data_IF_791536462290
#
_entry.id   IF_791536462290
#
_cell.length_a   1.000
_cell.length_b   1.000
_cell.length_c   1.000
_cell.angle_alpha   90.00
_cell.angle_beta   90.00
_cell.angle_gamma   90.00
#
_symmetry.space_group_name_H-M   'P 1'
#
loop_
_entity.id
_entity.type
_entity.pdbx_description
1 polymer ?
#
# COMPACT_ATOMS: atom_id res chain seq x y z
N UNK A 1 -6.45 -9.52 -35.45
CA UNK A 1 -5.39 -8.76 -35.24
C UNK A 1 -4.86 -9.02 -34.00
N UNK A 2 -3.65 -9.00 -33.80
CA UNK A 2 -2.49 -8.59 -32.67
C UNK A 2 -1.70 -7.76 -33.03
N UNK A 3 -1.26 -6.83 -31.78
CA UNK A 3 -0.57 -6.01 -30.89
C UNK A 3 0.01 -5.85 -29.74
N UNK A 4 1.18 -5.67 -29.71
CA UNK A 4 1.56 -5.74 -28.44
C UNK A 4 2.66 -4.33 -28.20
N UNK A 5 2.11 -3.88 -26.93
CA UNK A 5 2.88 -2.87 -26.12
C UNK A 5 3.00 -2.51 -25.05
N UNK A 6 4.01 -2.63 -24.79
CA UNK A 6 5.00 -2.02 -23.29
C UNK A 6 3.76 -1.03 -22.18
N UNK A 7 3.34 -1.71 -21.06
CA UNK A 7 2.77 -1.01 -20.11
C UNK A 7 3.91 0.06 -19.04
N UNK A 8 3.43 1.31 -19.33
CA UNK A 8 4.03 1.99 -18.67
C UNK A 8 3.65 3.07 -17.60
N UNK A 9 2.38 1.78 -16.65
CA UNK A 9 1.94 2.12 -15.58
C UNK A 9 2.18 2.18 -14.33
N UNK A 10 3.23 1.32 -13.92
CA UNK A 10 4.35 1.04 -13.08
C UNK A 10 5.55 0.27 -13.13
N UNK A 11 6.33 0.06 -12.37
CA UNK A 11 7.33 -0.36 -12.67
C UNK A 11 7.72 -2.04 -13.30
N UNK A 12 6.43 -2.42 -13.21
CA UNK A 12 6.86 -3.81 -13.73
C UNK A 12 6.90 -3.93 -15.36
N UNK A 13 6.59 -2.70 -16.00
CA UNK A 13 6.70 -2.74 -17.20
C UNK A 13 6.27 -4.03 -18.27
N UNK A 14 4.96 -4.14 -17.81
CA UNK A 14 4.29 -5.60 -18.48
C UNK A 14 4.68 -5.85 -20.58
N UNK A 15 4.35 -6.47 -20.60
CA UNK A 15 4.27 -6.22 -22.29
C UNK A 15 2.94 -6.96 -22.24
N UNK A 16 2.06 -6.15 -22.96
CA UNK A 16 0.43 -6.45 -23.25
C UNK A 16 0.64 -6.99 -24.75
N UNK A 17 -0.45 -8.06 -24.82
CA UNK A 17 -0.65 -8.21 -26.00
C UNK A 17 -1.92 -7.85 -25.98
N UNK A 18 -2.40 -6.93 -26.88
CA UNK A 18 -3.89 -6.86 -27.65
C UNK A 18 -4.52 -7.70 -28.41
N UNK A 19 -5.28 -8.32 -28.60
CA UNK A 19 -5.52 -8.77 -29.90
C UNK A 19 -7.58 -8.57 -30.36
N UNK A 20 -7.36 -7.95 -31.48
CA UNK A 20 -8.58 -7.49 -31.81
C UNK A 20 -9.36 -8.88 -33.01
N UNK A 21 -10.64 -8.39 -32.27
CA UNK A 21 -11.77 -9.82 -32.92
C UNK A 21 -12.53 -8.79 -33.25
N UNK A 22 -12.90 -9.05 -34.76
CA UNK A 22 -13.92 -8.29 -35.55
C UNK A 22 -15.70 -8.76 -34.88
N UNK A 23 -16.58 -7.33 -34.55
CA UNK A 23 -17.17 -7.41 -33.77
C UNK A 23 -17.55 -7.45 -32.43
N UNK A 24 -16.10 -7.63 -32.14
CA UNK A 24 -16.25 -7.78 -30.45
C UNK A 24 -15.18 -6.77 -29.92
N UNK A 25 -15.07 -6.97 -28.28
CA UNK A 25 -14.24 -5.72 -27.94
C UNK A 25 -12.62 -6.44 -27.80
N UNK A 26 -11.70 -5.82 -27.48
CA UNK A 26 -10.06 -5.87 -27.51
C UNK A 26 -10.06 -6.93 -26.68
N UNK A 27 -8.94 -8.21 -26.58
CA UNK A 27 -8.97 -8.20 -25.40
C UNK A 27 -7.37 -8.21 -25.21
N UNK A 28 -7.09 -8.27 -23.82
CA UNK A 28 -5.58 -7.77 -23.16
C UNK A 28 -5.15 -9.24 -22.48
N UNK A 29 -3.70 -9.29 -22.64
CA UNK A 29 -3.24 -10.46 -21.87
C UNK A 29 -1.66 -10.05 -21.67
N UNK A 30 -1.25 -11.03 -20.87
CA UNK A 30 0.18 -10.40 -19.97
C UNK A 30 1.05 -9.26 -19.28
N UNK A 31 -0.53 -8.91 -18.65
CA UNK A 31 -0.88 -8.10 -17.52
C UNK A 31 -0.10 -8.99 -16.04
N UNK A 32 0.93 -8.46 -15.36
CA UNK A 32 0.75 -8.90 -14.01
C UNK A 32 -0.43 -8.33 -12.84
N UNK A 33 -1.10 -7.86 -13.57
CA UNK A 33 -2.36 -6.93 -12.59
C UNK A 33 -3.76 -7.19 -13.70
N UNK A 34 -4.64 -6.93 -12.88
CA UNK A 34 -5.98 -7.29 -13.62
C UNK A 34 -6.46 -6.29 -14.50
N UNK A 35 -5.58 -4.86 -14.18
CA UNK A 35 -6.20 -3.63 -15.04
C UNK A 35 -6.53 -3.62 -16.13
N UNK A 36 -5.78 -4.78 -17.39
CA UNK A 36 -6.27 -4.56 -18.51
C UNK A 36 -7.23 -6.10 -18.99
N UNK A 37 -7.73 -6.93 -17.91
CA UNK A 37 -8.45 -8.53 -17.93
C UNK A 37 -9.73 -7.62 -17.41
N UNK A 38 -9.52 -7.02 -15.89
CA UNK A 38 -11.00 -6.82 -15.51
C UNK A 38 -11.81 -5.93 -16.49
N UNK A 39 -12.33 -6.19 -17.02
CA UNK A 39 -13.70 -5.15 -17.26
C UNK A 39 -14.40 -4.39 -16.15
N UNK A 40 -13.91 -3.07 -16.90
CA UNK A 40 -14.65 -1.83 -15.46
C UNK A 40 -16.28 -2.06 -16.29
N UNK A 41 -16.93 -2.79 -16.01
CA UNK A 41 -18.53 -2.25 -16.45
C UNK A 41 -18.96 -1.26 -15.49
N UNK A 42 -18.97 -0.16 -16.99
CA UNK A 42 -19.18 1.15 -16.45
C UNK A 42 -20.95 0.86 -16.55
N UNK A 43 -21.44 0.54 -15.06
CA UNK A 43 -22.84 -0.16 -14.65
C UNK A 43 -23.20 -0.73 -13.56
N UNK A 44 -22.05 -0.38 -12.20
CA UNK A 44 -22.23 -0.59 -10.85
C UNK A 44 -23.19 0.40 -10.33
N UNK A 45 -23.94 1.24 -10.89
CA UNK A 45 -24.83 1.93 -10.61
C UNK A 45 -25.28 1.32 -8.92
N UNK A 46 -25.21 1.95 -8.25
CA UNK A 46 -25.45 1.80 -6.74
C UNK A 46 -24.44 0.64 -6.06
N UNK A 47 -23.67 0.42 -6.52
CA UNK A 47 -22.02 -0.54 -5.60
C UNK A 47 -21.23 0.60 -4.54
N UNK A 48 -21.63 0.63 -3.26
CA UNK A 48 -20.66 1.66 -2.52
C UNK A 48 -18.98 0.92 -2.76
N UNK A 49 -18.37 1.87 -3.21
CA UNK A 49 -16.79 0.99 -3.34
C UNK A 49 -16.29 1.06 -1.57
N UNK A 50 -16.26 -0.68 -1.11
CA UNK A 50 -16.06 -0.15 0.80
C UNK A 50 -14.97 -0.22 0.82
N UNK A 51 -13.80 -0.46 -0.42
CA UNK A 51 -12.86 0.06 -0.35
C UNK A 51 -12.09 1.75 0.16
N UNK A 52 -12.52 2.05 -0.63
CA UNK A 52 -12.82 3.31 -0.43
C UNK A 52 -13.24 3.82 0.80
N UNK A 53 -14.30 3.57 1.19
CA UNK A 53 -15.22 3.83 2.96
C UNK A 53 -14.26 3.17 3.64
N UNK A 54 -13.95 2.05 3.28
CA UNK A 54 -12.62 1.75 4.43
C UNK A 54 -11.48 2.52 4.83
N UNK A 55 -10.90 2.83 3.74
CA UNK A 55 -9.59 3.86 3.75
C UNK A 55 -10.32 5.37 4.32
N UNK A 56 -11.20 5.70 4.07
CA UNK A 56 -11.59 7.12 4.83
C UNK A 56 -11.91 6.89 5.61
N UNK A 57 -12.76 5.73 6.68
CA UNK A 57 -13.00 5.68 7.92
C UNK A 57 -11.57 5.53 8.67
N UNK A 58 -10.41 4.73 7.90
CA UNK A 58 -9.57 5.04 8.68
C UNK A 58 -8.43 5.44 8.96
N UNK A 59 -8.53 6.25 7.71
CA UNK A 59 -8.03 7.79 8.12
C UNK A 59 -8.91 9.22 8.21
N UNK A 60 -10.22 8.84 9.12
CA UNK A 60 -10.79 9.98 9.66
C UNK A 60 -10.12 10.25 11.19
N UNK A 61 -9.46 9.25 11.70
CA UNK A 61 -9.13 9.78 13.09
C UNK A 61 -7.40 10.87 12.74
N UNK A 62 -7.21 10.50 11.25
CA UNK A 62 -5.39 10.83 11.37
C UNK A 62 -5.81 12.67 11.12
N UNK A 63 -4.50 13.14 12.00
CA UNK A 63 -4.62 14.64 12.09
C UNK A 63 -3.08 14.77 11.86
N UNK A 64 -2.87 14.94 10.49
CA UNK A 64 -1.66 15.16 10.21
C UNK A 64 -0.50 16.54 10.81
N UNK A 65 -1.93 17.53 11.69
CA UNK A 65 -1.36 18.59 12.41
C UNK A 65 -1.99 18.79 13.41
N UNK A 66 -2.22 17.71 14.55
CA UNK A 66 -2.86 17.76 15.79
C UNK A 66 -1.01 18.54 16.10
N UNK A 67 -1.49 19.14 17.27
CA UNK A 67 -0.80 19.81 18.05
C UNK A 67 0.35 18.92 18.04
N UNK A 68 1.81 19.74 17.43
CA UNK A 68 2.78 18.65 17.17
C UNK A 68 3.27 18.21 18.73
N UNK A 69 3.47 16.93 18.65
CA UNK A 69 3.20 16.53 19.70
C UNK A 69 4.63 16.95 20.29
N UNK A 70 4.40 16.75 21.62
CA UNK A 70 5.50 18.33 22.25
C UNK A 70 6.97 17.08 22.54
N UNK A 71 6.64 15.89 21.91
CA UNK A 71 8.02 14.84 22.20
C UNK A 71 8.65 14.73 20.71
N UNK A 72 7.49 14.92 19.10
CA UNK A 72 8.44 15.37 18.48
C UNK A 72 7.25 14.08 17.36
N UNK A 73 8.32 14.08 16.30
CA UNK A 73 7.29 13.01 15.09
C UNK A 73 8.03 11.43 14.77
N UNK A 74 7.34 10.88 14.57
CA UNK A 74 7.50 9.03 14.25
C UNK A 74 7.22 9.07 13.13
N UNK A 75 7.55 8.82 12.10
CA UNK A 75 7.28 8.66 10.60
C UNK A 75 6.65 6.99 10.68
N UNK A 76 5.30 6.76 9.67
CA UNK A 76 4.57 5.48 10.05
C UNK A 76 4.61 4.90 8.79
N UNK A 77 5.16 4.10 7.96
CA UNK A 77 4.75 3.75 6.88
C UNK A 77 3.71 3.05 6.50
N UNK A 78 2.43 3.55 5.64
CA UNK A 78 1.52 2.59 5.21
C UNK A 78 2.22 1.36 4.16
N UNK A 79 1.74 0.81 5.23
CA UNK A 79 2.50 -1.17 4.94
C UNK A 79 1.80 -2.05 5.86
N UNK A 80 1.72 -2.83 4.98
CA UNK A 80 1.46 -4.34 5.71
C UNK A 80 0.17 -4.33 6.83
N UNK A 81 0.42 -4.23 7.78
CA UNK A 81 -0.33 -4.32 9.12
C UNK A 81 -0.88 -2.62 9.58
N UNK A 82 -0.51 -1.76 8.99
CA UNK A 82 -1.49 -0.18 9.12
C UNK A 82 -2.51 -0.50 8.84
N UNK A 83 -3.33 -1.35 7.63
CA UNK A 83 -4.78 -0.88 7.69
C UNK A 83 -5.65 -1.81 8.57
N UNK A 84 -5.04 -1.87 9.48
CA UNK A 84 -5.37 -2.77 11.01
C UNK A 84 -5.01 -1.74 11.90
N UNK A 85 -3.84 -1.50 12.10
CA UNK A 85 -3.42 -1.17 13.76
C UNK A 85 -3.29 0.04 13.90
N UNK A 86 -3.22 0.76 12.51
CA UNK A 86 -3.21 2.47 12.46
C UNK A 86 -3.62 3.46 13.58
N UNK A 87 -5.28 3.01 13.77
CA UNK A 87 -5.77 3.70 14.68
C UNK A 87 -5.28 3.54 16.31
N UNK A 88 -4.84 2.31 16.32
CA UNK A 88 -4.55 2.19 17.75
C UNK A 88 -2.88 2.68 17.80
N UNK A 89 -1.53 2.64 16.88
CA UNK A 89 -0.51 3.33 17.35
C UNK A 89 -1.15 4.81 17.20
N UNK A 90 -2.21 5.19 16.47
CA UNK A 90 -2.49 7.11 16.50
C UNK A 90 -2.86 7.16 17.77
N UNK A 91 -3.59 6.61 18.31
CA UNK A 91 -3.95 6.79 19.83
C UNK A 91 -2.74 6.62 20.78
N UNK A 92 -1.98 5.77 20.63
CA UNK A 92 -1.16 5.40 21.95
C UNK A 92 0.15 6.77 21.42
N UNK A 93 0.29 6.69 20.45
CA UNK A 93 1.35 7.51 20.38
C UNK A 93 1.16 9.03 20.40
N UNK A 94 -0.09 9.34 19.99
CA UNK A 94 -0.61 11.09 20.49
C UNK A 94 -0.79 11.40 21.81
N UNK A 95 -1.68 9.79 22.90
CA UNK A 95 -1.71 9.92 23.96
C UNK A 95 0.00 9.94 24.73
N UNK A 96 0.87 9.19 24.35
CA UNK A 96 2.58 9.38 24.35
C UNK A 96 3.00 11.15 24.04
N UNK A 97 2.17 12.04 23.09
CA UNK A 97 2.58 13.29 22.63
C UNK A 97 3.35 13.12 21.86
N UNK A 98 3.50 12.37 20.87
CA UNK A 98 3.83 12.77 19.55
C UNK A 98 3.44 12.44 18.25
N UNK A 99 3.54 13.19 17.38
CA UNK A 99 2.89 13.07 16.17
C UNK A 99 3.30 12.13 14.76
N UNK A 100 2.10 11.59 14.43
CA UNK A 100 2.79 10.36 13.30
C UNK A 100 2.62 11.46 12.23
N UNK A 101 3.75 10.97 11.50
CA UNK A 101 3.96 11.22 9.86
C UNK A 101 3.50 9.97 8.84
N UNK A 102 2.42 9.81 8.59
CA UNK A 102 2.30 9.26 7.45
C UNK A 102 2.92 8.77 6.04
N UNK A 103 3.22 7.90 5.52
CA UNK A 103 3.80 8.28 3.89
C UNK A 103 3.05 8.32 3.46
N UNK A 104 2.88 8.44 1.91
CA UNK A 104 1.73 8.97 1.38
C UNK A 104 0.67 7.81 0.66
N UNK A 105 -0.68 7.58 0.21
CA UNK A 105 -1.08 6.47 -0.62
C UNK A 105 0.37 5.57 -1.54
N UNK A 106 -0.12 4.64 -1.73
CA UNK A 106 0.47 3.90 -2.21
C UNK A 106 0.32 4.35 -3.68
N UNK A 107 1.49 4.60 -4.78
CA UNK A 107 1.48 5.30 -5.83
C UNK A 107 2.46 4.74 -6.89
N UNK A 108 2.49 5.08 -8.05
CA UNK A 108 3.98 4.39 -9.12
C UNK A 108 5.18 4.67 -8.76
N UNK A 109 5.06 5.46 -7.60
CA UNK A 109 6.57 6.45 -7.17
C UNK A 109 6.86 5.39 -6.05
N UNK A 110 6.19 4.84 -5.11
CA UNK A 110 6.26 4.21 -4.44
C UNK A 110 6.50 2.90 -4.79
N UNK A 111 5.33 2.41 -5.62
CA UNK A 111 6.08 1.05 -6.40
C UNK A 111 7.40 1.11 -7.09
N UNK A 112 7.71 1.84 -7.55
CA UNK A 112 9.19 1.91 -8.42
C UNK A 112 10.16 1.86 -7.27
N UNK A 113 10.36 2.71 -6.02
CA UNK A 113 10.78 2.45 -5.11
C UNK A 113 11.40 0.84 -4.52
N UNK A 114 10.15 0.75 -4.32
CA UNK A 114 10.07 -1.01 -3.89
C UNK A 114 10.43 -1.89 -4.33
N UNK A 115 10.56 -1.90 -5.68
CA UNK A 115 10.82 -3.14 -6.94
C UNK A 115 12.41 -2.98 -6.82
N UNK A 116 12.40 -1.73 -6.98
CA UNK A 116 14.04 -1.24 -7.23
C UNK A 116 14.74 -1.30 -6.18
N UNK A 117 14.26 -1.47 -5.15
CA UNK A 117 15.15 -1.58 -3.58
C UNK A 117 15.32 -2.94 -3.16
N UNK A 118 14.51 -3.97 -3.71
CA UNK A 118 14.59 -5.58 -3.96
C UNK A 118 15.45 -6.64 -4.20
N UNK A 119 16.89 -6.75 -3.84
CA UNK A 119 17.40 -7.68 -4.58
C UNK A 119 16.54 -9.21 -5.20
N UNK A 120 15.54 -9.64 -4.08
CA UNK A 120 15.08 -10.90 -4.04
C UNK A 120 13.59 -10.95 -4.89
N UNK A 121 13.03 -12.13 -5.33
CA UNK A 121 12.14 -12.51 -5.77
C UNK A 121 10.67 -12.37 -4.39
N UNK A 122 10.81 -11.35 -3.69
CA UNK A 122 9.64 -10.99 -2.85
C UNK A 122 8.00 -10.82 -3.68
N UNK A 123 7.25 -11.13 -2.98
CA UNK A 123 6.07 -11.06 -3.23
C UNK A 123 5.74 -9.24 -3.65
N UNK A 124 4.42 -8.96 -4.27
CA UNK A 124 4.31 -7.62 -4.50
C UNK A 124 4.05 -6.97 -3.17
N UNK A 125 3.55 -7.11 -2.49
CA UNK A 125 2.93 -6.23 -1.15
C UNK A 125 4.20 -6.18 -0.16
N UNK A 126 5.39 -7.47 -0.22
CA UNK A 126 6.77 -7.14 0.34
C UNK A 126 7.38 -5.87 -0.36
N UNK A 127 7.49 -5.54 -1.68
CA UNK A 127 7.62 -4.49 -2.59
C UNK A 127 7.34 -3.47 -2.55
N UNK A 128 5.99 -3.60 -2.15
CA UNK A 128 5.68 -2.15 -1.86
C UNK A 128 5.99 -1.54 -0.76
N UNK A 129 5.96 -2.57 0.68
CA UNK A 129 6.23 -2.11 1.95
C UNK A 129 7.67 -1.27 1.95
N UNK A 130 8.34 -2.27 0.95
CA UNK A 130 9.77 -1.69 0.89
C UNK A 130 10.05 -0.44 0.31
N UNK A 131 8.76 0.15 -0.63
CA UNK A 131 8.76 1.35 -1.59
C UNK A 131 8.30 2.76 -0.05
N UNK A 132 7.49 2.29 0.74
CA UNK A 132 6.55 2.78 1.93
C UNK A 132 8.17 3.01 2.88
N UNK A 133 8.85 2.58 3.05
CA UNK A 133 10.00 2.23 4.19
C UNK A 133 11.12 3.20 3.53
N UNK A 134 11.45 3.10 1.83
CA UNK A 134 12.38 3.91 1.75
C UNK A 134 12.10 5.49 1.33
N UNK A 135 10.68 5.94 1.42
CA UNK A 135 10.23 7.16 1.38
C UNK A 135 10.09 7.80 2.86
N UNK A 136 9.72 6.81 3.76
CA UNK A 136 9.70 7.26 5.09
C UNK A 136 10.94 7.53 6.01
N UNK A 137 12.27 6.60 5.25
CA UNK A 137 14.02 6.95 5.80
C UNK A 137 14.30 8.18 5.22
N UNK A 138 13.54 8.49 3.75
CA UNK A 138 14.11 9.60 3.56
C UNK A 138 13.69 11.06 4.03
N UNK A 139 12.20 10.58 4.72
CA UNK A 139 11.73 11.90 5.21
C UNK A 139 11.93 11.96 6.48
N UNK A 140 12.89 10.99 7.35
CA UNK A 140 13.54 10.33 8.45
C UNK A 140 15.01 11.73 7.81
N UNK A 141 15.43 11.51 7.39
CA UNK A 141 16.64 11.89 6.96
C UNK A 141 16.70 13.42 6.24
N UNK A 142 15.49 14.07 6.06
CA UNK A 142 15.24 14.87 6.05
C UNK A 142 14.81 15.92 7.13
N UNK A 143 14.71 15.49 8.07
CA UNK A 143 14.64 15.62 9.26
C UNK A 143 12.71 16.11 9.44
N UNK A 144 11.81 15.42 8.95
CA UNK A 144 10.68 15.43 8.82
C UNK A 144 9.83 14.80 10.06
N UNK A 145 10.49 13.53 10.21
CA UNK A 145 10.56 12.40 11.80
C UNK A 145 11.84 12.68 12.02
N UNK A 146 11.80 12.55 13.38
CA UNK A 146 12.62 12.04 14.39
C UNK A 146 13.16 10.53 14.40
N UNK A 147 12.55 9.30 14.27
CA UNK A 147 12.58 8.10 13.96
C UNK A 147 11.33 7.63 12.95
N UNK A 148 11.68 6.51 12.80
CA UNK A 148 10.54 5.40 11.82
C UNK A 148 10.01 4.30 12.55
N UNK A 149 8.69 4.17 12.76
CA UNK A 149 7.93 2.91 13.70
C UNK A 149 7.67 1.79 11.85
N UNK A 150 8.33 0.67 12.42
CA UNK A 150 8.20 -0.63 11.74
C UNK A 150 7.76 -1.70 12.42
N UNK A 151 6.44 -1.79 12.70
CA UNK A 151 5.91 -2.94 13.29
C UNK A 151 5.97 -3.90 12.91
N UNK A 152 6.77 -5.23 13.66
CA UNK A 152 6.67 -6.40 13.83
C UNK A 152 5.89 -7.90 14.19
N UNK A 153 5.00 -8.10 13.53
CA UNK A 153 3.74 -8.65 14.22
C UNK A 153 3.82 -10.28 13.98
N UNK A 154 4.31 -11.11 15.07
CA UNK A 154 4.45 -12.90 14.57
C UNK A 154 3.05 -13.21 14.64
N UNK A 155 2.27 -12.93 15.74
CA UNK A 155 1.22 -13.57 16.40
C UNK A 155 0.25 -12.66 16.72
N UNK A 156 -1.10 -12.64 16.02
CA UNK A 156 -1.91 -11.55 16.45
C UNK A 156 -2.58 -12.00 17.64
N UNK A 157 -2.69 -13.40 18.06
CA UNK A 157 -3.46 -14.17 19.40
C UNK A 157 -2.70 -15.29 19.51
N UNK A 158 -2.74 -15.03 21.09
CA UNK A 158 -2.36 -16.61 21.72
C UNK A 158 -3.70 -17.73 21.51
N UNK A 159 -3.63 -18.49 20.19
CA UNK A 159 -4.39 -19.50 20.37
C UNK A 159 -3.78 -20.91 21.24
N UNK A 160 -4.79 -21.17 21.90
CA UNK A 160 -4.49 -22.52 22.55
C UNK A 160 -3.80 -23.23 21.70
N UNK A 161 -4.76 -23.59 20.22
CA UNK A 161 -4.23 -23.87 19.15
C UNK A 161 -3.37 -23.66 18.34
N UNK A 162 -2.14 -23.96 18.02
CA UNK A 162 -1.59 -22.99 17.39
C UNK A 162 -2.07 -22.93 15.59
N UNK A 163 -2.80 -21.96 15.64
CA UNK A 163 -3.70 -22.24 14.17
C UNK A 163 -2.78 -21.66 13.05
N UNK A 164 -2.17 -23.02 12.04
CA UNK A 164 -1.05 -22.09 11.13
C UNK A 164 -1.19 -21.45 10.05
N UNK A 165 -2.47 -20.61 10.53
CA UNK A 165 -2.32 -19.05 9.04
C UNK A 165 -2.51 -18.03 10.52
N UNK A 166 -1.85 -18.08 11.84
CA UNK A 166 -2.22 -16.94 12.57
C UNK A 166 -0.54 -16.34 12.47
N UNK A 167 0.08 -16.35 11.54
CA UNK A 167 1.68 -15.68 11.37
C UNK A 167 1.04 -14.76 10.05
N UNK A 168 1.79 -13.65 10.69
CA UNK A 168 2.03 -12.52 9.37
C UNK A 168 3.21 -12.09 8.97
N UNK A 169 3.06 -12.04 7.43
CA UNK A 169 4.46 -11.75 6.98
C UNK A 169 5.29 -10.91 7.74
#
# INVERSE_FOLDING_TARGET
RQESFQCNLCANQCDISKILVEGHRPLFYGGRCERYEVRRSSGGEGLRDLFAERERLLMSAYQPKGKAGSRGVIGYPRMLTFHEYFPFFQAFFSELGFSLLLSPPTNAEIVRRGVSGVASAACFPTKVAHGHAAWMKEAVLEGKAGAMLIPSLRETFPTAEAHPYANHC
#
